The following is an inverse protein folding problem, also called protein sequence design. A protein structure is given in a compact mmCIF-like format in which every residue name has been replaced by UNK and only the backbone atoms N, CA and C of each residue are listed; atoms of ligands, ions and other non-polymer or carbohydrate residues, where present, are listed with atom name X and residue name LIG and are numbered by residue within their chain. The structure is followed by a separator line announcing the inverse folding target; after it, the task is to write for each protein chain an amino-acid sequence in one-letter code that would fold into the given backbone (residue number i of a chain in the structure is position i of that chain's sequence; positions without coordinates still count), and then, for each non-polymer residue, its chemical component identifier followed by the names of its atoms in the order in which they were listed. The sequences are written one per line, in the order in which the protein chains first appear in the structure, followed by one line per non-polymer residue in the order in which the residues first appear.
data_IF_626467359673
#
_entry.id   IF_626467359673
#
_cell.length_a   1.000
_cell.length_b   1.000
_cell.length_c   1.000
_cell.angle_alpha   90.00
_cell.angle_beta   90.00
_cell.angle_gamma   90.00
#
_symmetry.space_group_name_H-M   'P 1'
#
loop_
_entity.id
_entity.type
_entity.pdbx_description
1 polymer ?
#
# COMPACT_ATOMS: atom_id res chain seq x y z
N UNK A 1 -48.07 27.65 10.16
CA UNK A 1 -46.73 28.18 9.54
C UNK A 1 -45.85 27.31 10.34
N UNK A 2 -44.96 26.54 9.84
CA UNK A 2 -43.97 25.89 10.87
C UNK A 2 -42.65 25.89 9.55
N UNK A 3 -41.17 26.50 11.00
CA UNK A 3 -40.45 26.85 10.48
C UNK A 3 -39.81 25.59 10.09
N UNK A 4 -39.23 25.89 8.61
CA UNK A 4 -38.52 24.68 8.20
C UNK A 4 -37.11 25.07 8.51
N UNK A 5 -36.85 24.18 9.43
CA UNK A 5 -35.09 24.25 9.94
C UNK A 5 -34.66 23.95 8.83
N UNK A 6 -33.43 24.85 8.22
CA UNK A 6 -33.05 24.37 7.41
C UNK A 6 -31.54 23.09 7.48
N UNK A 7 -31.51 22.02 7.07
CA UNK A 7 -30.60 20.80 7.16
C UNK A 7 -29.60 21.17 7.18
N UNK A 8 -28.06 21.22 7.95
CA UNK A 8 -26.38 21.62 7.41
C UNK A 8 -26.49 20.90 6.06
N UNK A 9 -26.62 19.52 6.19
CA UNK A 9 -26.50 18.58 4.94
C UNK A 9 -26.97 19.57 3.65
N UNK A 10 -28.24 20.11 3.72
CA UNK A 10 -28.86 20.14 2.15
C UNK A 10 -27.98 21.76 1.71
N UNK A 11 -27.28 22.65 2.43
CA UNK A 11 -26.36 23.68 2.24
C UNK A 11 -25.24 23.15 1.10
N UNK A 12 -24.45 22.28 2.25
CA UNK A 12 -23.16 21.73 1.90
C UNK A 12 -23.76 21.07 0.42
N UNK A 13 -24.87 20.20 0.32
CA UNK A 13 -24.62 19.11 -0.70
C UNK A 13 -24.90 20.72 -1.93
N UNK A 14 -25.74 21.90 -1.45
CA UNK A 14 -25.89 22.74 -2.80
C UNK A 14 -24.96 23.53 -3.33
N UNK A 15 -23.99 23.76 -2.14
CA UNK A 15 -22.24 24.49 -2.55
C UNK A 15 -22.03 23.59 -3.48
N UNK A 16 -21.55 22.43 -2.99
CA UNK A 16 -20.96 21.71 -4.60
C UNK A 16 -21.91 21.20 -5.98
N UNK A 17 -22.94 21.66 -5.40
CA UNK A 17 -23.63 21.59 -6.75
C UNK A 17 -23.34 22.94 -7.27
N UNK A 18 -23.50 23.90 -6.61
CA UNK A 18 -22.81 25.33 -7.32
C UNK A 18 -21.46 25.20 -8.15
N UNK A 19 -20.39 24.97 -7.17
CA UNK A 19 -19.09 24.41 -7.51
C UNK A 19 -18.93 23.69 -8.96
N UNK A 20 -19.77 22.47 -8.72
CA UNK A 20 -19.74 21.50 -10.03
C UNK A 20 -20.29 22.22 -11.32
N UNK A 21 -21.40 23.09 -11.53
CA UNK A 21 -21.99 23.76 -12.22
C UNK A 21 -20.84 24.71 -12.60
N UNK A 22 -20.29 25.54 -11.44
CA UNK A 22 -18.98 26.07 -11.92
C UNK A 22 -17.69 26.15 -12.73
N UNK A 23 -17.42 24.55 -12.45
CA UNK A 23 -16.60 23.53 -13.39
C UNK A 23 -17.22 23.56 -14.49
N UNK A 24 -18.02 23.40 -14.64
CA UNK A 24 -18.45 22.79 -16.25
C UNK A 24 -19.26 24.38 -16.88
N UNK A 25 -18.47 25.49 -16.43
CA UNK A 25 -18.75 26.96 -17.52
C UNK A 25 -19.93 27.17 -17.13
N UNK A 26 -20.66 26.82 -16.12
CA UNK A 26 -22.19 27.41 -16.16
C UNK A 26 -22.23 28.93 -14.71
N UNK A 27 -22.19 29.90 -15.16
CA UNK A 27 -22.47 31.16 -14.60
C UNK A 27 -23.03 31.30 -13.22
N UNK A 28 -22.88 31.67 -12.31
CA UNK A 28 -24.24 32.15 -11.33
C UNK A 28 -25.27 32.51 -11.43
N UNK A 29 -25.38 33.52 -12.62
CA UNK A 29 -26.52 34.00 -13.27
C UNK A 29 -27.64 32.51 -13.71
N UNK A 30 -27.06 31.77 -14.24
CA UNK A 30 -27.61 30.70 -14.70
C UNK A 30 -27.61 29.39 -14.09
N UNK A 31 -26.94 29.29 -13.04
CA UNK A 31 -27.08 28.11 -11.89
C UNK A 31 -28.85 27.61 -11.66
N UNK A 32 -29.16 28.64 -11.47
CA UNK A 32 -30.74 27.98 -11.39
C UNK A 32 -31.69 27.67 -12.49
N UNK A 33 -31.51 28.46 -13.39
CA UNK A 33 -32.15 27.86 -14.25
C UNK A 33 -31.59 26.46 -15.02
N UNK A 34 -30.59 26.35 -14.69
CA UNK A 34 -30.03 24.81 -15.01
C UNK A 34 -30.29 23.51 -14.44
N UNK A 35 -30.20 24.11 -12.94
CA UNK A 35 -30.74 23.19 -11.91
C UNK A 35 -32.15 22.96 -12.09
N UNK A 36 -33.13 23.35 -12.39
CA UNK A 36 -34.58 23.46 -13.22
C UNK A 36 -34.51 22.55 -13.85
N UNK A 37 -33.93 22.81 -15.22
CA UNK A 37 -34.13 22.37 -16.34
C UNK A 37 -33.35 20.55 -16.14
N UNK A 38 -32.44 20.26 -14.67
CA UNK A 38 -31.75 18.78 -14.71
C UNK A 38 -32.55 18.02 -14.05
N UNK A 39 -33.83 18.97 -12.81
CA UNK A 39 -34.86 18.34 -11.77
C UNK A 39 -36.04 18.21 -12.12
N UNK A 40 -36.26 19.15 -13.52
CA UNK A 40 -37.59 19.11 -13.44
C UNK A 40 -38.59 19.93 -12.30
N UNK A 41 -38.22 21.40 -12.34
CA UNK A 41 -38.16 21.96 -10.97
C UNK A 41 -38.92 23.68 -11.30
N UNK A 42 -39.79 24.00 -10.72
CA UNK A 42 -39.66 26.13 -10.87
C UNK A 42 -39.04 26.55 -10.63
N UNK A 43 -38.58 27.72 -10.85
CA UNK A 43 -37.53 28.42 -10.85
C UNK A 43 -37.40 28.57 -8.66
N UNK A 44 -38.21 28.77 -8.21
CA UNK A 44 -38.54 28.90 -7.12
C UNK A 44 -38.03 27.90 -6.41
N UNK A 45 -38.23 26.57 -6.69
CA UNK A 45 -38.02 25.79 -6.08
C UNK A 45 -36.43 24.96 -6.42
N UNK A 46 -36.00 25.26 -7.15
CA UNK A 46 -34.41 25.61 -7.93
C UNK A 46 -33.49 26.49 -6.93
N UNK A 47 -33.94 27.83 -7.39
CA UNK A 47 -33.65 28.84 -6.36
C UNK A 47 -33.49 28.91 -4.61
N UNK A 48 -35.01 27.87 -4.02
CA UNK A 48 -34.11 27.20 -2.85
C UNK A 48 -33.69 26.12 -2.39
N UNK A 49 -33.19 25.34 -3.16
CA UNK A 49 -32.41 24.19 -3.59
C UNK A 49 -31.36 24.73 -3.03
N UNK A 50 -31.04 25.51 -4.33
CA UNK A 50 -29.06 26.21 -4.75
C UNK A 50 -28.73 26.96 -3.24
N UNK A 51 -29.83 27.34 -2.69
CA UNK A 51 -29.73 28.34 -0.77
C UNK A 51 -29.38 27.27 0.01
N UNK A 52 -29.96 25.92 -0.09
CA UNK A 52 -30.05 25.07 0.65
C UNK A 52 -31.22 24.98 2.15
N UNK A 53 -32.18 25.76 1.00
CA UNK A 53 -33.58 25.82 1.87
C UNK A 53 -34.56 24.56 1.74
N UNK A 54 -34.33 24.00 1.11
CA UNK A 54 -34.60 22.85 0.44
C UNK A 54 -34.11 21.63 0.70
N UNK A 55 -34.48 20.51 1.33
CA UNK A 55 -34.09 19.16 1.57
C UNK A 55 -33.67 18.48 -0.33
N UNK A 56 -32.24 18.23 -0.03
CA UNK A 56 -31.92 17.15 -1.34
C UNK A 56 -32.09 15.64 -1.27
N UNK A 57 -32.85 14.99 -1.79
CA UNK A 57 -32.88 13.63 -2.38
C UNK A 57 -31.99 12.98 -3.02
N UNK A 58 -31.60 11.73 -2.71
CA UNK A 58 -30.54 10.61 -2.98
C UNK A 58 -30.53 10.91 -4.99
N UNK A 59 -32.08 10.64 -5.30
CA UNK A 59 -32.31 10.47 -6.40
C UNK A 59 -32.09 12.06 -7.50
N UNK A 60 -32.57 12.93 -6.93
CA UNK A 60 -31.95 14.45 -7.26
C UNK A 60 -30.30 14.56 -7.50
N UNK A 61 -29.92 13.99 -6.23
CA UNK A 61 -28.30 14.44 -6.27
C UNK A 61 -27.67 13.45 -7.42
N UNK A 62 -27.73 12.08 -7.80
CA UNK A 62 -27.47 11.40 -8.42
C UNK A 62 -28.08 12.05 -9.85
N UNK A 63 -28.92 12.22 -10.34
CA UNK A 63 -29.34 12.54 -11.40
C UNK A 63 -28.81 14.23 -12.28
N UNK A 64 -28.52 15.23 -11.09
CA UNK A 64 -27.38 16.08 -11.12
C UNK A 64 -26.03 15.23 -11.62
N UNK A 65 -25.52 14.58 -11.00
CA UNK A 65 -23.64 13.93 -11.54
C UNK A 65 -23.99 13.26 -12.42
N UNK A 66 -24.78 12.74 -12.82
CA UNK A 66 -25.22 11.81 -14.30
C UNK A 66 -24.97 12.98 -15.47
N UNK A 67 -25.46 14.08 -15.18
CA UNK A 67 -25.65 14.88 -15.99
C UNK A 67 -24.40 15.49 -16.89
N UNK A 68 -23.61 15.89 -15.06
CA UNK A 68 -22.13 16.25 -15.49
C UNK A 68 -20.98 15.34 -15.66
N UNK A 69 -21.45 13.92 -15.80
CA UNK A 69 -20.40 13.02 -15.83
C UNK A 69 -19.72 12.37 -14.48
N UNK A 70 -19.95 13.48 -13.59
CA UNK A 70 -19.15 12.74 -12.23
C UNK A 70 -20.16 11.85 -11.81
N UNK A 71 -19.26 11.68 -10.34
CA UNK A 71 -19.46 10.32 -9.39
C UNK A 71 -20.15 11.18 -8.40
N UNK A 72 -21.96 10.62 -8.28
CA UNK A 72 -22.94 11.12 -7.23
C UNK A 72 -22.26 11.45 -5.49
N UNK A 73 -21.34 10.74 -5.78
CA UNK A 73 -20.34 10.45 -4.13
C UNK A 73 -19.33 11.71 -4.29
N UNK A 74 -19.57 12.30 -4.90
CA UNK A 74 -18.67 13.83 -4.79
C UNK A 74 -19.39 15.38 -4.93
N UNK A 75 -20.93 14.96 -4.95
CA UNK A 75 -22.20 15.93 -4.29
C UNK A 75 -22.44 15.75 -2.79
N UNK A 76 -21.76 14.12 -2.45
CA UNK A 76 -22.16 13.92 -1.02
C UNK A 76 -21.00 14.55 -0.15
N UNK A 77 -21.06 14.78 1.25
CA UNK A 77 -19.44 15.55 1.43
C UNK A 77 -18.98 14.22 1.84
N UNK A 78 -17.84 14.20 1.44
CA UNK A 78 -16.53 13.25 2.25
C UNK A 78 -16.45 13.75 3.82
N UNK A 79 -16.87 15.06 4.00
CA UNK A 79 -16.48 15.74 5.04
C UNK A 79 -18.01 15.94 5.89
N UNK A 80 -19.05 15.53 6.25
CA UNK A 80 -19.93 15.34 7.35
C UNK A 80 -20.75 14.38 7.29
N UNK A 81 -20.27 12.64 7.09
CA UNK A 81 -20.92 11.68 8.56
C UNK A 81 -20.21 10.92 9.00
N UNK A 82 -18.69 11.37 9.77
CA UNK A 82 -18.22 10.76 10.88
C UNK A 82 -17.98 11.53 11.86
N UNK A 83 -18.80 11.41 13.09
CA UNK A 83 -19.02 12.17 14.46
C UNK A 83 -17.39 12.38 14.58
N UNK A 84 -16.52 11.43 14.51
CA UNK A 84 -15.36 11.58 14.98
C UNK A 84 -14.06 12.16 14.66
N UNK A 85 -14.55 13.13 13.03
CA UNK A 85 -14.06 13.87 12.26
C UNK A 85 -14.13 15.40 12.58
N UNK A 86 -14.61 15.73 13.70
CA UNK A 86 -14.87 17.45 14.38
C UNK A 86 -13.80 17.56 14.72
N UNK A 87 -12.99 18.87 14.45
CA UNK A 87 -11.80 19.36 14.80
C UNK A 87 -10.66 18.58 14.67
N UNK A 88 -10.55 17.36 13.50
CA UNK A 88 -9.54 17.47 13.48
C UNK A 88 -9.00 17.62 11.83
N UNK A 89 -7.27 17.50 11.55
CA UNK A 89 -6.86 17.81 10.50
C UNK A 89 -6.45 16.62 9.74
N UNK A 90 -6.78 16.51 8.56
CA UNK A 90 -5.96 15.07 7.60
C UNK A 90 -4.66 15.67 7.30
N UNK A 91 -3.93 14.73 7.68
CA UNK A 91 -1.99 14.84 7.58
C UNK A 91 -1.74 13.01 7.07
N UNK A 92 -0.88 13.58 5.98
CA UNK A 92 -0.15 12.27 5.60
C UNK A 92 0.72 11.64 6.72
N UNK A 93 0.63 10.46 6.77
CA UNK A 93 1.44 9.86 8.24
C UNK A 93 2.07 8.17 7.48
N UNK A 94 2.61 8.30 8.46
CA UNK A 94 3.24 6.50 8.84
C UNK A 94 2.34 5.81 9.98
N UNK A 95 1.25 4.84 9.77
CA UNK A 95 1.32 3.74 10.54
C UNK A 95 1.85 2.68 11.07
N UNK A 96 2.57 2.91 12.36
CA UNK A 96 3.95 2.06 13.11
C UNK A 96 3.12 1.28 13.96
N UNK A 97 2.75 -0.02 13.76
CA UNK A 97 2.41 -0.94 15.02
C UNK A 97 3.73 -1.76 15.09
N UNK A 98 4.50 -2.15 16.01
CA UNK A 98 5.27 -3.29 15.65
C UNK A 98 6.62 -2.82 14.66
N UNK A 99 7.07 -3.41 14.13
CA UNK A 99 7.79 -3.18 13.24
C UNK A 99 7.04 -3.23 11.51
N UNK A 100 5.69 -3.18 11.58
CA UNK A 100 5.15 -2.63 10.55
C UNK A 100 4.83 -1.36 10.48
N UNK A 101 5.35 -0.89 9.52
CA UNK A 101 5.12 0.56 9.28
C UNK A 101 4.02 0.78 7.65
N UNK A 102 2.77 1.15 7.54
CA UNK A 102 1.91 1.77 6.50
C UNK A 102 2.21 2.90 6.22
N UNK A 103 1.75 3.39 4.68
CA UNK A 103 1.33 4.94 4.60
C UNK A 103 0.01 4.76 4.74
N UNK A 104 -0.12 5.94 5.58
CA UNK A 104 -1.67 6.58 5.68
C UNK A 104 -2.03 7.56 5.83
N UNK A 105 -3.57 7.84 6.05
CA UNK A 105 -4.14 8.99 6.05
C UNK A 105 -4.60 9.19 7.41
N UNK A 106 -4.06 10.07 8.75
CA UNK A 106 -4.34 10.40 9.79
C UNK A 106 -5.19 11.46 10.36
N UNK A 107 -6.49 11.63 10.43
CA UNK A 107 -7.37 13.08 11.41
C UNK A 107 -6.73 13.03 12.50
N UNK A 108 -5.78 14.59 12.82
CA UNK A 108 -5.29 14.45 14.06
C UNK A 108 -6.13 15.40 14.69
N UNK A 109 -6.41 15.23 15.94
CA UNK A 109 -7.25 16.57 16.43
C UNK A 109 -6.01 17.25 17.64
N UNK A 110 -7.03 17.34 19.00
CA UNK A 110 -6.15 18.21 19.83
C UNK A 110 -4.90 17.42 20.55
N UNK A 111 -4.36 18.29 20.99
CA UNK A 111 -3.02 17.51 21.88
C UNK A 111 -3.63 16.63 23.09
N UNK A 112 -2.57 15.71 23.36
CA UNK A 112 -3.92 14.48 24.45
C UNK A 112 -3.08 15.74 25.62
N UNK A 113 -4.97 15.21 26.55
CA UNK A 113 -4.98 15.64 27.61
C UNK A 113 -3.96 14.75 28.90
N UNK A 114 -3.54 15.57 29.45
CA UNK A 114 -2.52 14.40 30.73
C UNK A 114 -3.81 13.39 31.57
N UNK A 115 -3.63 12.18 31.57
CA UNK A 115 -4.49 11.23 31.80
C UNK A 115 -5.26 10.40 30.93
N UNK A 116 -5.34 10.56 29.78
CA UNK A 116 -6.14 10.85 28.74
C UNK A 116 -5.53 8.73 28.49
N UNK A 117 -6.16 8.20 27.85
CA UNK A 117 -5.17 6.56 27.47
C UNK A 117 -6.03 6.32 25.97
N UNK A 118 -6.25 7.38 25.22
CA UNK A 118 -6.31 6.75 23.87
C UNK A 118 -6.00 5.42 23.13
N UNK A 119 -6.40 4.70 21.96
CA UNK A 119 -5.53 3.81 21.36
C UNK A 119 -4.50 3.88 20.80
N UNK A 120 -4.16 4.83 19.94
CA UNK A 120 -3.53 6.02 19.13
C UNK A 120 -3.22 6.97 19.40
N UNK A 121 -2.27 7.53 19.22
CA UNK A 121 -1.53 8.86 18.98
C UNK A 121 -0.66 9.29 17.96
N UNK A 122 -0.86 10.40 18.02
CA UNK A 122 -0.06 10.94 16.82
C UNK A 122 0.82 11.93 17.31
N UNK A 123 2.47 11.61 16.20
CA UNK A 123 3.36 13.02 16.62
C UNK A 123 3.94 13.14 15.63
N UNK A 124 4.37 13.96 15.52
CA UNK A 124 5.32 14.52 14.17
C UNK A 124 6.75 14.69 14.53
N UNK A 125 8.31 14.23 13.88
CA UNK A 125 9.32 14.24 13.83
C UNK A 125 9.92 14.84 12.44
N UNK A 126 10.70 16.01 12.01
CA UNK A 126 11.46 16.08 11.05
C UNK A 126 10.11 16.09 9.88
N UNK A 127 9.19 16.86 9.84
CA UNK A 127 8.20 16.92 9.24
C UNK A 127 7.27 15.65 9.02
N UNK A 128 7.36 15.04 9.74
CA UNK A 128 6.70 13.35 9.52
C UNK A 128 5.90 12.94 10.59
N UNK A 129 4.51 12.94 10.06
CA UNK A 129 3.45 12.66 11.08
C UNK A 129 3.53 11.03 10.98
N UNK A 130 3.58 10.49 12.26
CA UNK A 130 3.53 9.14 12.84
C UNK A 130 2.21 8.90 13.83
N UNK A 131 1.50 7.39 13.46
CA UNK A 131 0.43 7.04 14.10
C UNK A 131 1.25 5.96 14.84
N UNK A 132 1.19 5.72 16.35
CA UNK A 132 1.26 4.60 17.07
C UNK A 132 0.64 4.36 18.09
N UNK A 133 0.26 3.12 18.27
CA UNK A 133 -0.44 2.66 19.57
C UNK A 133 0.17 3.16 21.07
N UNK A 134 -0.58 3.79 21.70
CA UNK A 134 -0.33 4.37 22.53
C UNK A 134 0.17 3.13 23.83
N UNK A 135 0.99 3.32 24.16
CA UNK A 135 2.26 2.32 25.01
C UNK A 135 2.11 2.78 26.78
N UNK A 136 1.82 4.05 26.86
CA UNK A 136 1.66 4.65 28.42
C UNK A 136 3.10 5.62 28.52
N UNK A 137 3.53 5.40 27.75
CA UNK A 137 5.18 6.73 27.69
C UNK A 137 4.30 8.15 27.95
N UNK A 138 4.87 8.77 28.21
CA UNK A 138 4.89 10.26 28.19
C UNK A 138 5.77 10.83 27.05
N UNK A 139 4.35 11.24 26.61
CA UNK A 139 4.63 11.33 24.92
C UNK A 139 4.85 12.81 24.97
N UNK A 140 5.81 13.56 24.62
CA UNK A 140 6.10 15.46 24.73
C UNK A 140 5.30 15.47 23.11
N UNK A 141 4.17 16.21 22.96
CA UNK A 141 3.62 16.86 21.57
C UNK A 141 2.98 15.69 20.97
N UNK A 142 2.34 14.78 21.55
CA UNK A 142 1.23 13.81 21.30
C UNK A 142 -0.18 14.54 21.34
N UNK A 143 -0.64 14.23 20.01
CA UNK A 143 -2.02 14.48 19.68
C UNK A 143 -3.21 13.28 19.34
N UNK A 144 -4.62 13.52 19.82
CA UNK A 144 -5.48 12.77 19.39
C UNK A 144 -5.59 12.28 17.72
N UNK A 145 -5.89 11.04 17.58
CA UNK A 145 -6.00 10.29 16.25
C UNK A 145 -7.57 10.04 16.90
N UNK A 146 -8.84 10.74 15.53
CA UNK A 146 -9.68 10.30 15.00
C UNK A 146 -10.02 9.56 14.30
N UNK A 147 -9.35 9.58 13.52
CA UNK A 147 -9.36 8.41 12.10
C UNK A 147 -7.85 8.24 11.18
N UNK A 148 -7.95 7.09 11.16
CA UNK A 148 -6.85 6.76 10.04
C UNK A 148 -7.40 5.94 9.11
N UNK A 149 -6.77 6.20 8.00
CA UNK A 149 -7.03 5.66 7.11
C UNK A 149 -6.17 4.82 6.25
N UNK A 150 -5.20 3.59 5.99
CA UNK A 150 -4.13 2.65 5.35
C UNK A 150 -4.79 2.66 4.14
N UNK A 151 -3.62 2.93 3.58
CA UNK A 151 -3.55 2.16 2.15
C UNK A 151 -2.69 1.26 1.82
N UNK A 152 -3.32 -0.15 1.55
CA UNK A 152 -2.22 -0.79 1.88
C UNK A 152 -1.92 -0.84 -0.08
N UNK A 153 -0.67 -1.31 -0.04
CA UNK A 153 0.44 -1.55 -1.11
C UNK A 153 -0.31 -2.24 -1.87
N UNK A 154 -1.15 -2.16 -2.91
CA UNK A 154 -1.47 -2.84 -4.34
C UNK A 154 -0.79 -4.08 -5.18
N UNK A 155 -0.81 -4.93 -5.04
CA UNK A 155 0.43 -5.72 -5.56
C UNK A 155 1.07 -5.85 -7.17
N UNK A 156 -0.18 -4.88 -7.67
CA UNK A 156 -0.24 -4.43 -8.94
C UNK A 156 1.57 -3.68 -9.27
N UNK A 157 1.88 -3.26 -8.06
CA UNK A 157 2.94 -2.07 -8.40
C UNK A 157 4.55 -3.00 -7.39
N UNK A 158 4.04 -3.93 -6.80
CA UNK A 158 5.24 -3.89 -6.30
C UNK A 158 5.75 -5.38 -6.98
N UNK A 159 7.39 -4.97 -7.69
CA UNK A 159 7.88 -5.88 -8.29
C UNK A 159 8.22 -7.35 -7.33
N UNK A 160 7.83 -8.26 -7.70
CA UNK A 160 8.53 -9.63 -6.85
C UNK A 160 9.98 -9.43 -6.03
N UNK A 161 10.04 -9.51 -4.81
CA UNK A 161 11.42 -9.29 -4.46
C UNK A 161 12.02 -10.56 -4.11
N UNK A 162 13.58 -10.19 -4.69
CA UNK A 162 14.42 -11.77 -5.07
C UNK A 162 15.61 -11.63 -4.34
N UNK A 163 15.71 -11.95 -3.37
CA UNK A 163 17.23 -12.57 -2.54
C UNK A 163 18.09 -12.98 -3.61
N UNK A 164 19.12 -12.43 -3.54
CA UNK A 164 20.49 -12.91 -4.58
C UNK A 164 21.77 -13.33 -3.62
N UNK A 165 21.86 -14.82 -3.35
CA UNK A 165 23.13 -14.54 -2.43
C UNK A 165 24.05 -15.54 -3.09
N UNK A 166 25.55 -14.77 -2.87
CA UNK A 166 26.37 -15.37 -3.06
C UNK A 166 27.49 -14.56 -2.51
N UNK A 167 28.51 -15.17 -1.79
CA UNK A 167 29.84 -14.80 -1.14
C UNK A 167 30.84 -13.71 -2.65
N UNK A 168 30.70 -13.93 -3.74
CA UNK A 168 31.18 -13.25 -4.75
C UNK A 168 29.94 -11.67 -4.68
N UNK A 169 30.59 -10.79 -4.28
CA UNK A 169 30.04 -9.36 -4.42
C UNK A 169 29.97 -9.08 -5.96
N UNK A 170 30.26 -9.18 -6.56
CA UNK A 170 30.54 -8.89 -8.12
C UNK A 170 29.36 -9.01 -8.61
N UNK A 171 29.59 -10.85 -8.35
CA UNK A 171 28.24 -11.74 -9.28
C UNK A 171 26.94 -11.39 -8.89
N UNK A 172 27.08 -11.70 -7.22
CA UNK A 172 25.46 -11.29 -6.87
C UNK A 172 25.48 -8.77 -7.14
N UNK A 173 25.99 -7.84 -7.15
CA UNK A 173 25.35 -7.23 -7.48
C UNK A 173 25.27 -7.34 -9.52
N UNK A 174 25.66 -8.43 -9.91
CA UNK A 174 25.44 -8.40 -11.74
C UNK A 174 24.12 -8.89 -11.58
N UNK A 175 23.74 -9.60 -10.94
CA UNK A 175 22.87 -10.71 -11.06
C UNK A 175 21.45 -9.57 -10.26
N UNK A 176 22.03 -8.84 -9.45
CA UNK A 176 20.53 -7.87 -8.94
C UNK A 176 20.38 -6.95 -9.72
N UNK A 177 21.40 -6.36 -10.21
CA UNK A 177 21.39 -5.25 -11.28
C UNK A 177 20.52 -5.68 -12.61
N UNK A 178 20.55 -7.19 -13.07
CA UNK A 178 19.75 -7.64 -14.07
C UNK A 178 18.62 -8.00 -13.83
N UNK A 179 18.57 -8.88 -12.63
CA UNK A 179 16.51 -8.86 -12.27
C UNK A 179 16.10 -7.92 -11.91
N UNK A 180 16.54 -6.46 -11.22
CA UNK A 180 15.93 -5.53 -11.53
C UNK A 180 15.99 -4.90 -12.84
N UNK A 181 16.40 -4.80 -13.76
CA UNK A 181 16.21 -4.45 -15.08
C UNK A 181 15.30 -5.39 -15.59
N UNK A 182 15.02 -6.19 -15.05
CA UNK A 182 14.10 -7.46 -15.48
C UNK A 182 12.43 -7.44 -15.32
N UNK A 183 12.73 -6.12 -14.09
CA UNK A 183 11.28 -5.75 -13.72
C UNK A 183 10.67 -6.54 -11.80
N UNK A 184 11.96 -6.86 -11.74
CA UNK A 184 11.61 -7.53 -10.50
C UNK A 184 12.37 -6.30 -9.29
N UNK A 185 12.10 -6.80 -8.07
CA UNK A 185 13.01 -6.05 -7.03
C UNK A 185 14.05 -7.21 -6.83
N UNK A 186 15.24 -6.10 -6.00
CA UNK A 186 16.60 -7.50 -6.17
C UNK A 186 17.15 -6.86 -4.68
N UNK A 187 17.66 -7.95 -3.75
CA UNK A 187 18.28 -7.71 -2.99
C UNK A 187 19.76 -8.78 -2.92
N UNK A 188 21.02 -7.80 -2.57
CA UNK A 188 22.18 -8.92 -2.89
C UNK A 188 22.31 -8.94 -1.63
N UNK A 189 23.14 -9.75 -1.11
CA UNK A 189 22.70 -10.63 0.22
C UNK A 189 24.61 -11.63 -0.12
N UNK A 190 25.47 -10.79 0.85
CA UNK A 190 27.10 -10.95 0.67
C UNK A 190 27.63 -12.64 1.59
N UNK A 191 26.72 -13.77 1.12
CA UNK A 191 27.05 -15.08 2.36
C UNK A 191 25.73 -15.15 3.47
N UNK A 192 25.69 -16.37 3.73
CA UNK A 192 25.19 -16.86 4.52
C UNK A 192 24.56 -16.77 5.64
N UNK A 193 25.40 -16.35 6.58
CA UNK A 193 25.22 -15.52 7.69
C UNK A 193 23.97 -14.22 7.74
N UNK A 194 24.45 -13.07 6.85
CA UNK A 194 23.66 -11.83 6.65
C UNK A 194 22.33 -12.52 5.76
N UNK A 195 21.94 -13.53 4.99
CA UNK A 195 20.99 -13.83 4.66
C UNK A 195 20.08 -14.57 5.66
N UNK A 196 20.50 -15.93 6.53
CA UNK A 196 19.95 -15.61 7.46
C UNK A 196 19.62 -15.02 8.80
N UNK A 197 19.54 -13.99 9.25
CA UNK A 197 19.67 -12.33 9.51
C UNK A 197 18.46 -11.99 8.94
N UNK A 198 18.76 -11.39 7.26
CA UNK A 198 17.79 -10.97 6.59
C UNK A 198 15.95 -11.36 6.33
N UNK A 199 16.42 -12.94 6.58
CA UNK A 199 15.23 -13.74 6.62
C UNK A 199 14.34 -13.51 7.95
N UNK A 200 14.69 -12.91 8.61
CA UNK A 200 13.80 -12.78 10.32
C UNK A 200 13.22 -11.53 9.82
N UNK A 201 13.79 -10.71 8.75
CA UNK A 201 12.84 -9.42 8.61
C UNK A 201 12.46 -8.85 7.36
N UNK A 202 12.79 -9.86 6.84
CA UNK A 202 12.17 -9.45 5.23
C UNK A 202 12.06 -10.91 4.54
N UNK A 203 10.41 -10.58 4.15
CA UNK A 203 10.05 -12.18 3.37
C UNK A 203 10.46 -11.78 1.55
N UNK A 204 11.09 -12.91 0.82
CA UNK A 204 11.10 -12.76 -0.51
C UNK A 204 10.27 -13.71 -0.99
N UNK A 205 9.80 -13.32 -2.05
CA UNK A 205 9.25 -13.98 -3.44
C UNK A 205 10.03 -14.89 -3.59
N UNK A 206 11.25 -14.60 -4.12
CA UNK A 206 12.14 -15.67 -4.64
C UNK A 206 13.57 -15.39 -4.28
N UNK A 207 14.20 -16.58 -4.38
CA UNK A 207 15.82 -16.73 -4.06
C UNK A 207 16.75 -17.52 -4.91
N UNK A 208 17.96 -16.63 -5.74
CA UNK A 208 18.72 -17.04 -6.29
C UNK A 208 19.76 -17.16 -5.16
N UNK A 209 20.67 -18.34 -5.22
CA UNK A 209 21.15 -18.76 -3.94
C UNK A 209 22.69 -19.41 -5.06
N UNK A 210 23.74 -18.99 -4.64
CA UNK A 210 25.15 -19.81 -4.81
C UNK A 210 25.18 -21.28 -4.03
N UNK A 211 25.61 -22.14 -4.45
CA UNK A 211 25.89 -23.94 -4.07
C UNK A 211 26.89 -23.69 -2.91
N UNK A 212 27.89 -23.38 -2.96
CA UNK A 212 29.19 -22.96 -2.43
C UNK A 212 29.65 -21.70 -2.12
N UNK A 213 30.01 -21.48 -0.50
CA UNK A 213 30.26 -20.69 0.39
C UNK A 213 31.23 -20.70 1.01
N UNK A 214 32.75 -20.54 0.72
CA UNK A 214 34.24 -21.08 0.79
C UNK A 214 33.49 -22.79 1.14
N UNK A 215 33.89 -22.91 2.38
CA UNK A 215 33.96 -24.62 2.82
C UNK A 215 32.36 -24.55 3.29
N UNK A 216 30.97 -23.96 3.05
CA UNK A 216 30.34 -24.26 3.39
C UNK A 216 28.77 -24.84 2.34
N UNK A 217 27.88 -24.95 2.10
CA UNK A 217 26.88 -25.10 1.10
C UNK A 217 25.72 -24.44 1.69
N UNK A 218 24.61 -23.99 0.60
CA UNK A 218 23.26 -23.73 0.86
C UNK A 218 22.66 -24.37 1.16
N UNK A 219 22.46 -25.50 1.48
CA UNK A 219 22.01 -26.41 1.62
C UNK A 219 20.59 -26.28 3.02
N UNK A 220 21.87 -25.67 4.23
CA UNK A 220 20.78 -25.15 5.80
C UNK A 220 20.18 -24.16 5.54
N UNK A 221 20.81 -23.12 4.42
CA UNK A 221 19.97 -21.66 4.13
C UNK A 221 18.40 -22.14 2.94
N UNK A 222 18.90 -23.10 2.44
CA UNK A 222 17.13 -23.58 1.91
C UNK A 222 16.33 -24.32 2.79
N UNK A 223 16.82 -24.96 3.75
CA UNK A 223 15.80 -25.26 4.89
C UNK A 223 15.22 -24.06 5.42
N UNK A 224 16.19 -23.45 5.66
CA UNK A 224 15.75 -21.90 6.76
C UNK A 224 14.97 -21.07 5.58
N UNK A 225 14.57 -21.31 4.24
CA UNK A 225 14.10 -20.59 3.41
C UNK A 225 12.62 -21.33 3.39
N UNK A 226 12.79 -22.45 3.39
CA UNK A 226 11.43 -23.75 3.60
C UNK A 226 10.58 -23.72 5.10
N UNK A 227 11.30 -22.70 5.87
CA UNK A 227 10.55 -22.41 7.21
C UNK A 227 10.19 -21.47 7.82
N UNK A 228 10.77 -20.39 6.26
CA UNK A 228 10.06 -19.01 6.52
C UNK A 228 8.70 -18.80 6.15
N UNK A 229 8.22 -17.27 6.08
CA UNK A 229 7.11 -16.70 6.01
C UNK A 229 6.41 -16.87 4.46
N UNK A 230 7.49 -17.54 3.50
CA UNK A 230 6.89 -17.67 2.37
C UNK A 230 8.09 -19.03 1.53
N UNK A 231 7.38 -19.80 2.92
CA UNK A 231 7.99 -21.69 2.31
C UNK A 231 8.13 -21.96 0.82
N UNK A 232 7.47 -21.74 0.22
CA UNK A 232 6.56 -21.74 -1.38
C UNK A 232 8.05 -21.31 -2.68
N UNK A 233 8.63 -19.96 -1.66
CA UNK A 233 9.17 -19.32 -2.74
C UNK A 233 9.79 -19.90 -3.41
N UNK A 234 10.30 -19.66 -4.93
CA UNK A 234 10.92 -20.46 -5.75
C UNK A 234 12.22 -20.18 -5.45
N UNK A 235 13.18 -21.59 -5.35
CA UNK A 235 14.70 -21.05 -5.03
C UNK A 235 15.27 -22.08 -6.39
N UNK A 236 16.07 -21.11 -6.85
CA UNK A 236 17.37 -21.30 -7.82
C UNK A 236 18.60 -21.26 -7.03
N UNK A 237 19.39 -22.92 -7.69
CA UNK A 237 20.61 -22.69 -7.35
C UNK A 237 21.21 -22.43 -8.01
N UNK A 238 22.17 -21.85 -7.80
CA UNK A 238 23.54 -21.71 -9.05
C UNK A 238 24.75 -22.27 -8.82
N UNK A 239 25.05 -23.40 -9.33
CA UNK A 239 26.42 -24.57 -8.55
C UNK A 239 27.45 -24.52 -10.50
N UNK A 240 28.33 -24.51 -10.38
CA UNK A 240 29.75 -24.67 -11.06
C UNK A 240 30.61 -25.97 -11.26
N UNK A 241 29.53 -26.31 -10.45
CA UNK A 241 29.94 -28.23 -10.53
C UNK A 241 29.42 -29.68 -10.40
N UNK A 242 27.82 -29.14 -11.20
CA UNK A 242 26.93 -30.06 -11.89
C UNK A 242 27.90 -31.12 -12.70
N UNK A 243 28.18 -30.74 -13.68
CA UNK A 243 29.19 -32.05 -14.85
C UNK A 243 30.52 -32.26 -13.75
N UNK A 244 30.99 -32.40 -12.65
CA UNK A 244 32.37 -32.95 -12.32
C UNK A 244 32.60 -33.95 -11.03
N UNK A 245 31.35 -34.06 -10.68
CA UNK A 245 30.99 -35.46 -9.57
C UNK A 245 31.72 -35.32 -8.34
N UNK A 246 32.10 -34.43 -8.05
CA UNK A 246 32.68 -34.40 -6.65
C UNK A 246 31.82 -34.50 -5.19
N UNK A 247 32.31 -34.71 -4.44
CA UNK A 247 31.12 -34.96 -3.21
C UNK A 247 30.01 -34.50 -2.96
N UNK A 248 30.10 -33.12 -3.51
CA UNK A 248 28.80 -31.86 -3.36
C UNK A 248 27.69 -33.11 -3.93
N UNK A 249 27.36 -33.76 -5.18
CA UNK A 249 26.61 -33.95 -5.71
C UNK A 249 25.25 -34.56 -5.30
N UNK A 250 25.40 -35.46 -4.29
CA UNK A 250 24.57 -36.06 -3.26
C UNK A 250 23.66 -35.08 -2.38
N UNK A 251 24.65 -34.39 -1.34
CA UNK A 251 24.23 -32.91 -0.88
C UNK A 251 23.02 -32.45 -1.97
N UNK A 252 23.60 -31.92 -3.19
CA UNK A 252 22.67 -31.27 -3.85
C UNK A 252 21.58 -31.97 -4.53
N UNK A 253 21.47 -33.22 -4.90
CA UNK A 253 20.95 -33.95 -5.09
C UNK A 253 19.49 -34.17 -4.50
N UNK A 254 19.90 -34.44 -2.91
CA UNK A 254 18.85 -34.54 -2.13
C UNK A 254 17.99 -33.26 -2.10
N UNK A 255 18.68 -31.90 -1.69
CA UNK A 255 18.23 -30.57 -1.88
C UNK A 255 17.00 -30.44 -2.83
N UNK A 256 17.48 -31.01 -4.00
CA UNK A 256 16.83 -30.57 -5.16
C UNK A 256 15.39 -31.50 -5.27
N UNK A 257 15.74 -32.61 -4.85
CA UNK A 257 14.70 -34.34 -4.54
C UNK A 257 13.87 -33.46 -3.41
N UNK A 258 14.45 -32.94 -2.05
CA UNK A 258 13.06 -32.78 -1.03
C UNK A 258 12.87 -31.29 -0.58
N UNK A 259 13.27 -30.37 -1.94
CA UNK A 259 12.47 -29.15 -1.13
C UNK A 259 12.49 -28.36 -2.67
N UNK A 260 12.45 -28.62 -3.40
CA UNK A 260 11.78 -28.24 -5.13
C UNK A 260 12.49 -27.00 -5.30
N UNK A 261 14.13 -27.42 -5.96
CA UNK A 261 14.89 -26.47 -5.77
C UNK A 261 15.38 -26.44 -7.39
N UNK A 262 15.26 -25.17 -8.18
CA UNK A 262 16.11 -25.07 -9.88
C UNK A 262 17.09 -25.41 -9.61
N UNK A 263 18.26 -25.84 -10.01
CA UNK A 263 19.42 -26.21 -9.90
C UNK A 263 20.06 -25.46 -11.87
N UNK A 264 21.01 -24.81 -11.85
CA UNK A 264 21.52 -24.35 -12.81
C UNK A 264 23.16 -24.32 -12.99
N UNK A 265 23.72 -24.64 -13.74
CA UNK A 265 25.21 -24.55 -13.71
C UNK A 265 25.58 -22.78 -14.31
N UNK A 266 26.92 -22.47 -13.52
CA UNK A 266 27.66 -21.16 -13.70
C UNK A 266 28.90 -21.81 -15.11
N UNK A 267 28.53 -21.14 -16.35
CA UNK A 267 27.46 -19.52 -16.18
C UNK A 267 26.60 -20.01 -16.57
N UNK A 268 25.19 -19.05 -15.92
CA UNK A 268 23.93 -19.70 -16.23
C UNK A 268 23.51 -18.32 -17.11
N UNK A 269 22.57 -19.07 -18.23
CA UNK A 269 21.80 -18.23 -18.82
C UNK A 269 20.80 -17.33 -18.33
N UNK A 270 21.39 -16.06 -17.44
CA UNK A 270 20.54 -15.27 -16.65
C UNK A 270 18.96 -15.38 -17.60
N UNK A 271 18.47 -14.68 -18.85
CA UNK A 271 17.57 -14.68 -19.49
C UNK A 271 16.88 -16.20 -19.17
N UNK A 272 17.18 -17.29 -19.16
CA UNK A 272 16.37 -18.61 -19.06
C UNK A 272 15.64 -18.65 -17.41
N UNK A 273 17.03 -18.11 -16.80
CA UNK A 273 16.81 -18.08 -15.22
C UNK A 273 15.57 -17.31 -15.09
N UNK A 274 15.61 -16.20 -15.63
CA UNK A 274 14.73 -14.69 -15.42
C UNK A 274 13.28 -15.57 -16.00
N UNK A 275 13.30 -15.84 -16.95
CA UNK A 275 11.99 -16.55 -17.15
C UNK A 275 11.41 -17.64 -16.76
N UNK A 276 12.25 -18.86 -16.37
CA UNK A 276 11.65 -19.80 -15.15
C UNK A 276 11.00 -18.41 -13.89
N UNK A 277 12.32 -17.95 -13.28
CA UNK A 277 11.33 -17.14 -12.29
C UNK A 277 10.35 -16.87 -12.45
N UNK A 278 9.74 -15.80 -13.33
CA UNK A 278 8.76 -15.55 -14.11
C UNK A 278 7.40 -16.29 -13.75
N UNK A 279 8.05 -17.36 -14.42
CA UNK A 279 7.11 -18.26 -15.06
C UNK A 279 6.73 -19.03 -12.87
N UNK A 280 7.23 -19.39 -12.79
CA UNK A 280 6.95 -19.78 -11.08
C UNK A 280 6.33 -18.97 -10.17
N UNK A 281 6.42 -17.90 -9.84
CA UNK A 281 5.94 -16.57 -9.53
C UNK A 281 4.66 -16.01 -10.03
N UNK A 282 4.39 -16.63 -11.07
CA UNK A 282 3.14 -16.77 -11.80
C UNK A 282 1.60 -17.52 -11.60
N UNK A 283 2.52 -18.73 -11.11
CA UNK A 283 1.98 -19.79 -10.56
C UNK A 283 1.84 -19.66 -9.36
N UNK A 284 1.93 -19.13 -8.24
CA UNK A 284 1.97 -19.30 -6.92
C UNK A 284 0.41 -18.07 -6.78
#
# INVERSE_FOLDING_TARGET
MSNEATSPDSLAVAERVRELMSRHGIGKRQQTSELCRILDLSFSQGHRKLRGNSPWTLSQIKKVAEVFGEPAAQLFGAQSLDPGMVGATAQEAVFAIGSIELACTAWIGAPIEAGSRPEFIAWSKHDQWRVVRYDGALYQNAYEVHKIEIYPRRAETDKPLIAVVDDDQASADNLRDYLERSGFAAVAIYGLTAFAETLQTQVFDGVVIDWLFGPQTSAEAIRTVRASENPDAPIFVLTGELLTGKASESEISDIVRNYDVACYEKPARMAILVADLSKRLSRA
#
